data_IF_019374048368
#
_entry.id   IF_019374048368
#
_cell.length_a   1.000
_cell.length_b   1.000
_cell.length_c   1.000
_cell.angle_alpha   90.00
_cell.angle_beta   90.00
_cell.angle_gamma   90.00
#
_symmetry.space_group_name_H-M   'P 1'
#
loop_
_entity.id
_entity.type
_entity.pdbx_description
1 polymer ?
#
# COMPACT_ATOMS: atom_id res chain seq x y z
N UNK A 1 11.54 9.76 34.35
CA UNK A 1 10.18 9.48 33.43
C UNK A 1 10.25 10.04 32.26
N UNK A 2 11.70 10.92 31.57
CA UNK A 2 11.78 12.14 30.47
C UNK A 2 12.42 11.32 29.47
N UNK A 3 12.71 10.33 28.69
CA UNK A 3 13.24 9.62 27.85
C UNK A 3 12.56 8.76 26.87
N UNK A 4 10.71 8.35 26.69
CA UNK A 4 10.23 8.13 26.09
C UNK A 4 9.52 8.46 25.13
N UNK A 5 9.39 9.92 24.55
CA UNK A 5 9.25 10.27 23.39
C UNK A 5 10.52 10.95 22.66
N UNK A 6 10.73 10.01 22.09
CA UNK A 6 11.83 10.48 21.16
C UNK A 6 10.70 10.71 19.59
N UNK A 7 11.29 12.29 19.46
CA UNK A 7 10.67 12.73 18.69
C UNK A 7 11.32 12.48 17.27
N UNK A 8 10.15 11.06 16.48
CA UNK A 8 10.56 10.57 15.63
C UNK A 8 10.14 11.97 14.93
N UNK A 9 10.86 12.37 13.91
CA UNK A 9 11.16 13.58 13.09
C UNK A 9 10.18 12.94 11.85
N UNK A 10 9.27 13.26 11.26
CA UNK A 10 8.91 12.65 9.90
C UNK A 10 9.70 13.68 8.82
N UNK A 11 10.20 12.51 7.92
CA UNK A 11 10.96 12.94 6.84
C UNK A 11 10.76 12.52 5.78
N UNK A 12 10.19 13.67 4.40
CA UNK A 12 9.67 13.42 3.20
C UNK A 12 11.04 14.06 2.30
N UNK A 13 11.26 13.50 1.13
CA UNK A 13 12.31 13.48 0.48
C UNK A 13 12.33 13.79 -0.92
N UNK A 14 12.10 14.47 -1.78
CA UNK A 14 11.60 15.23 -2.88
C UNK A 14 12.89 15.01 -3.80
N UNK A 15 13.37 13.92 -4.78
CA UNK A 15 14.32 13.80 -5.69
C UNK A 15 13.93 14.42 -7.41
N UNK A 16 14.92 15.01 -7.56
CA UNK A 16 14.48 15.96 -8.85
C UNK A 16 14.96 15.37 -10.22
N UNK A 17 14.48 14.65 -11.03
CA UNK A 17 15.02 14.19 -12.67
C UNK A 17 15.77 13.27 -12.29
N UNK A 18 16.87 13.19 -13.37
CA UNK A 18 17.68 11.53 -13.30
C UNK A 18 18.86 11.42 -12.60
N UNK A 19 19.31 12.59 -12.25
CA UNK A 19 20.51 12.56 -11.35
C UNK A 19 20.63 12.52 -9.84
N UNK A 20 19.30 12.44 -9.25
CA UNK A 20 19.35 11.87 -8.16
C UNK A 20 19.59 10.77 -7.76
N UNK A 21 19.77 10.70 -6.31
CA UNK A 21 20.20 8.90 -5.72
C UNK A 21 18.43 8.67 -4.93
N UNK A 22 17.90 8.11 -5.87
CA UNK A 22 16.71 7.42 -5.25
C UNK A 22 17.21 6.75 -3.97
N UNK A 23 17.76 5.58 -3.85
CA UNK A 23 17.90 4.70 -3.06
C UNK A 23 18.82 5.52 -1.67
N UNK A 24 19.43 6.59 -1.85
CA UNK A 24 19.81 6.97 -0.86
C UNK A 24 18.85 8.30 -0.53
N UNK A 25 17.53 8.56 -0.94
CA UNK A 25 16.65 9.88 -0.26
C UNK A 25 15.36 8.68 0.18
N UNK A 26 15.42 7.61 -0.81
CA UNK A 26 14.28 6.68 0.01
C UNK A 26 14.74 6.23 1.79
N UNK A 27 15.89 5.57 1.84
CA UNK A 27 16.83 5.16 2.95
C UNK A 27 16.21 6.45 3.91
N UNK A 28 16.77 7.89 3.87
CA UNK A 28 16.36 8.59 4.22
C UNK A 28 15.01 8.88 5.09
N UNK A 29 14.00 9.23 4.02
CA UNK A 29 12.82 8.77 4.36
C UNK A 29 12.04 7.80 5.04
N UNK A 30 12.44 6.72 4.84
CA UNK A 30 12.02 5.87 5.71
C UNK A 30 12.55 5.34 7.19
N UNK A 31 14.03 5.54 7.35
CA UNK A 31 14.53 6.13 8.89
C UNK A 31 13.48 7.46 9.32
N UNK A 32 13.35 7.89 8.23
CA UNK A 32 12.19 9.01 8.83
C UNK A 32 11.02 8.78 9.16
N UNK A 33 10.17 7.60 8.90
CA UNK A 33 8.89 7.37 8.69
C UNK A 33 8.17 8.24 7.63
N UNK A 34 9.08 8.74 6.77
CA UNK A 34 8.07 9.77 5.67
C UNK A 34 7.90 9.01 4.32
N UNK A 35 7.80 9.76 3.48
CA UNK A 35 8.14 9.41 2.14
C UNK A 35 8.66 10.33 1.05
N UNK A 36 9.77 9.39 0.10
CA UNK A 36 9.92 9.42 -0.91
C UNK A 36 9.28 9.67 -2.43
N UNK A 37 9.36 10.91 -2.51
CA UNK A 37 8.70 11.41 -3.75
C UNK A 37 9.47 11.82 -5.33
N UNK A 38 9.23 11.07 -6.21
CA UNK A 38 10.20 11.26 -7.45
C UNK A 38 9.48 12.23 -8.11
N UNK A 39 10.22 13.51 -8.55
CA UNK A 39 9.85 15.03 -9.58
C UNK A 39 10.58 14.44 -10.66
N UNK A 40 9.90 13.96 -11.56
CA UNK A 40 10.34 13.77 -13.27
C UNK A 40 10.67 14.99 -13.51
N UNK A 41 9.75 16.31 -13.70
CA UNK A 41 9.69 17.27 -14.45
C UNK A 41 9.24 18.78 -13.49
N UNK A 42 9.63 19.93 -13.63
CA UNK A 42 9.55 21.01 -12.96
C UNK A 42 8.09 21.37 -12.95
N UNK A 43 7.65 20.61 -13.48
CA UNK A 43 5.68 21.25 -13.73
C UNK A 43 5.20 20.67 -12.74
N UNK A 44 5.60 19.01 -12.47
CA UNK A 44 4.98 18.50 -11.84
C UNK A 44 5.41 18.72 -10.09
N UNK A 45 6.56 19.35 -9.68
CA UNK A 45 6.94 20.37 -8.53
C UNK A 45 6.02 20.60 -7.85
N UNK A 46 4.74 21.35 -8.17
CA UNK A 46 3.92 21.99 -7.25
C UNK A 46 2.85 20.90 -6.89
N UNK A 47 2.40 19.64 -7.66
CA UNK A 47 1.67 18.75 -7.57
C UNK A 47 2.49 17.91 -6.63
N UNK A 48 3.53 17.85 -6.44
CA UNK A 48 4.32 16.95 -5.63
C UNK A 48 4.20 17.56 -4.06
N UNK A 49 4.90 18.64 -3.67
CA UNK A 49 4.17 19.27 -2.58
C UNK A 49 3.19 20.09 -2.19
N UNK A 50 2.31 20.01 -3.24
CA UNK A 50 0.58 19.23 -2.51
C UNK A 50 0.17 18.15 -2.02
N UNK A 51 0.89 17.28 -2.99
CA UNK A 51 0.45 15.91 -1.87
C UNK A 51 1.66 15.68 -0.99
N UNK A 52 2.14 16.17 -0.44
CA UNK A 52 3.07 16.37 0.25
C UNK A 52 2.39 16.66 1.70
N UNK A 53 2.21 18.19 1.24
CA UNK A 53 2.09 18.90 2.41
C UNK A 53 0.16 18.38 2.80
N UNK A 54 -0.32 18.39 1.73
CA UNK A 54 -2.02 17.66 2.39
C UNK A 54 -1.73 16.56 3.00
N UNK A 55 -0.87 15.76 2.57
CA UNK A 55 -0.54 14.59 3.47
C UNK A 55 -0.26 14.92 4.62
N UNK A 56 0.33 15.79 5.02
CA UNK A 56 0.93 15.97 6.60
C UNK A 56 -0.08 17.16 7.46
N UNK A 57 -0.93 17.68 6.52
CA UNK A 57 -1.86 18.03 7.03
C UNK A 57 -3.18 17.27 7.22
N UNK A 58 -3.25 16.00 6.98
CA UNK A 58 -4.33 15.00 6.95
C UNK A 58 -4.03 13.84 8.06
N UNK A 59 -2.97 13.77 8.89
CA UNK A 59 -2.57 12.89 10.25
C UNK A 59 -3.84 12.92 11.07
N UNK A 60 -4.29 11.63 10.47
CA UNK A 60 -5.44 11.48 12.03
C UNK A 60 -4.93 10.48 13.08
N UNK A 61 -4.48 9.77 12.51
CA UNK A 61 -3.80 8.92 13.74
C UNK A 61 -2.54 8.97 13.77
N UNK A 62 -1.56 8.49 14.99
CA UNK A 62 0.13 8.07 14.72
C UNK A 62 0.01 7.16 15.60
N UNK A 63 1.63 6.26 15.56
CA UNK A 63 2.14 5.39 16.20
C UNK A 63 1.03 4.53 16.46
N UNK A 64 0.38 3.65 15.11
CA UNK A 64 -0.51 2.45 15.69
C UNK A 64 -0.08 1.29 15.18
N UNK A 65 -0.19 0.49 16.22
CA UNK A 65 -0.07 -0.70 16.90
C UNK A 65 -1.25 -1.67 16.35
N UNK A 66 -1.11 -2.30 15.31
CA UNK A 66 -2.08 -3.57 15.33
C UNK A 66 -1.69 -4.80 15.59
N UNK A 67 -2.31 -5.24 16.82
CA UNK A 67 -2.11 -6.73 17.31
C UNK A 67 -3.39 -7.73 16.28
N UNK A 68 -2.78 -8.84 16.15
CA UNK A 68 -3.13 -9.84 15.67
C UNK A 68 -3.05 -11.12 16.46
N UNK A 69 -4.60 -11.27 17.34
CA UNK A 69 -3.96 -12.67 18.38
C UNK A 69 -4.61 -13.92 17.33
N UNK A 70 -4.56 -15.10 17.11
CA UNK A 70 -4.84 -16.13 17.04
C UNK A 70 -5.79 -16.56 18.29
N UNK A 71 -6.94 -16.82 18.46
CA UNK A 71 -7.69 -17.24 20.01
C UNK A 71 -8.00 -18.66 20.15
N UNK A 72 -7.92 -18.95 18.92
CA UNK A 72 -8.63 -20.45 19.02
C UNK A 72 -7.39 -21.70 18.45
N UNK A 73 -7.06 -22.66 18.97
CA UNK A 73 -6.47 -23.79 18.89
C UNK A 73 -6.78 -24.56 17.77
N UNK A 74 -7.98 -24.86 17.91
CA UNK A 74 -8.63 -24.83 15.94
C UNK A 74 -7.94 -24.16 14.77
N UNK A 75 -7.52 -23.36 15.15
CA UNK A 75 -7.06 -21.98 13.75
C UNK A 75 -5.29 -22.08 14.29
N UNK A 76 -4.83 -21.77 13.31
CA UNK A 76 -3.31 -21.78 13.31
C UNK A 76 -2.71 -20.68 12.16
N UNK A 77 -2.25 -18.84 12.19
CA UNK A 77 -1.65 -18.32 11.70
C UNK A 77 -0.41 -19.10 10.77
N UNK A 78 -0.59 -19.42 9.25
CA UNK A 78 -0.10 -20.04 8.29
C UNK A 78 1.24 -19.12 8.11
N UNK A 79 1.44 -18.46 7.97
CA UNK A 79 2.55 -17.23 7.22
C UNK A 79 1.94 -15.57 7.92
N UNK A 80 3.06 -14.99 8.13
CA UNK A 80 3.15 -13.33 8.68
C UNK A 80 2.23 -12.98 7.76
N UNK A 81 1.65 -11.75 8.28
CA UNK A 81 0.34 -10.82 7.57
C UNK A 81 1.00 -10.41 5.82
N UNK A 82 0.67 -10.15 5.64
CA UNK A 82 1.07 -9.88 4.36
C UNK A 82 1.06 -7.63 3.99
N UNK A 83 2.53 -7.89 4.54
CA UNK A 83 2.89 -6.50 4.60
C UNK A 83 3.90 -5.50 4.54
N UNK A 84 4.47 -4.36 4.44
CA UNK A 84 5.69 -4.19 4.60
C UNK A 84 5.84 -2.97 5.17
N UNK A 85 5.29 -3.06 6.75
CA UNK A 85 5.42 -2.22 7.59
C UNK A 85 5.94 -3.22 8.88
N UNK A 86 6.90 -3.03 9.65
CA UNK A 86 7.51 -3.25 10.70
C UNK A 86 6.51 -4.45 11.49
N UNK A 87 7.07 -5.97 11.42
CA UNK A 87 6.13 -6.63 11.82
C UNK A 87 6.87 -7.16 12.75
N UNK A 88 6.45 -7.61 14.04
CA UNK A 88 6.85 -8.36 14.96
C UNK A 88 6.11 -9.55 15.54
N UNK A 89 6.46 -11.01 15.39
CA UNK A 89 6.35 -12.34 15.82
C UNK A 89 6.24 -11.95 17.58
N UNK A 90 4.74 -12.39 18.02
CA UNK A 90 4.85 -12.54 19.20
C UNK A 90 4.57 -14.23 19.84
N UNK A 91 4.41 -14.45 21.22
CA UNK A 91 4.00 -15.65 21.75
C UNK A 91 2.85 -15.49 22.05
N UNK A 92 1.98 -16.91 21.40
CA UNK A 92 0.76 -17.33 21.59
C UNK A 92 -0.18 -16.57 19.88
N UNK A 93 0.59 -17.16 18.86
CA UNK A 93 0.25 -17.12 17.80
C UNK A 93 -0.39 -15.41 17.39
N UNK A 94 0.38 -14.86 17.70
CA UNK A 94 0.44 -13.17 17.84
C UNK A 94 1.28 -12.55 17.04
N UNK A 95 0.35 -11.42 16.12
CA UNK A 95 1.50 -10.23 15.23
C UNK A 95 1.44 -9.00 15.57
N UNK A 96 2.22 -8.08 15.92
CA UNK A 96 2.06 -6.92 16.18
C UNK A 96 2.66 -5.75 14.78
N UNK A 97 1.72 -5.26 14.18
CA UNK A 97 2.00 -4.53 13.27
C UNK A 97 2.16 -3.12 13.43
N UNK A 98 3.46 -2.12 12.94
CA UNK A 98 3.41 -0.99 13.33
C UNK A 98 3.67 -0.13 12.36
N UNK A 99 2.47 0.87 12.26
CA UNK A 99 2.24 1.77 10.77
C UNK A 99 2.44 3.03 11.69
N UNK A 100 3.73 4.01 11.04
CA UNK A 100 3.75 5.00 12.02
C UNK A 100 2.63 6.41 12.03
N UNK A 101 1.96 6.72 11.11
CA UNK A 101 0.69 7.36 10.33
C UNK A 101 0.18 6.90 10.29
N UNK A 102 -1.42 7.30 9.86
CA UNK A 102 -2.65 7.13 9.02
C UNK A 102 -3.11 8.24 9.12
N UNK A 103 -3.45 8.76 7.53
CA UNK A 103 -4.30 10.00 7.06
C UNK A 103 -5.65 9.91 6.91
N UNK A 104 -6.19 10.87 7.03
CA UNK A 104 -7.99 10.95 6.93
C UNK A 104 -7.95 10.00 5.75
N UNK A 105 -9.15 9.53 5.44
CA UNK A 105 -9.62 8.40 4.42
C UNK A 105 -8.99 7.58 4.04
N UNK A 106 -8.06 7.59 4.48
CA UNK A 106 -7.20 6.22 4.09
C UNK A 106 -7.81 5.21 4.64
N UNK A 107 -7.21 3.73 4.46
CA UNK A 107 -7.66 2.49 4.82
C UNK A 107 -6.58 1.76 4.33
N UNK A 108 -6.24 1.13 5.32
CA UNK A 108 -5.28 -0.19 5.11
C UNK A 108 -5.39 -1.36 5.28
N UNK A 109 -5.70 -1.88 4.30
CA UNK A 109 -6.23 -3.47 3.67
C UNK A 109 -4.53 -4.56 4.20
N UNK A 110 -4.92 -4.94 5.26
CA UNK A 110 -3.78 -6.14 5.18
C UNK A 110 -4.21 -7.27 5.21
N UNK A 111 -3.74 -8.17 4.10
CA UNK A 111 -4.03 -9.93 3.78
C UNK A 111 -3.59 -10.48 5.47
N UNK A 112 -4.03 -11.75 5.79
CA UNK A 112 -3.96 -12.79 6.71
C UNK A 112 -4.29 -14.38 6.22
N UNK A 113 -3.12 -14.96 6.27
CA UNK A 113 -3.55 -16.16 6.07
C UNK A 113 -3.10 -17.04 7.43
N UNK A 114 -5.09 -17.75 7.46
CA UNK A 114 -5.12 -18.82 8.72
C UNK A 114 -5.11 -20.10 7.97
N UNK A 115 -5.46 -20.76 8.96
CA UNK A 115 -5.83 -21.88 8.50
C UNK A 115 -6.41 -23.06 9.66
N UNK A 116 -7.46 -23.04 9.39
CA UNK A 116 -8.60 -23.92 10.47
C UNK A 116 -8.26 -25.48 10.11
N UNK A 117 -7.82 -26.14 11.61
CA UNK A 117 -7.54 -27.48 11.93
C UNK A 117 -9.05 -28.42 12.17
N UNK A 118 -8.92 -29.49 11.56
CA UNK A 118 -10.08 -30.32 11.76
C UNK A 118 -10.36 -30.65 13.10
N UNK A 119 -11.08 -30.20 13.71
CA UNK A 119 -11.65 -31.34 15.52
C UNK A 119 -11.23 -32.30 15.19
N UNK A 120 -10.51 -33.19 15.79
CA UNK A 120 -10.56 -34.16 16.64
C UNK A 120 -11.40 -34.66 17.11
N UNK A 121 -12.64 -35.87 16.37
CA UNK A 121 -13.51 -35.99 16.75
C UNK A 121 -14.08 -35.84 18.10
N UNK A 122 -15.17 -35.19 18.76
CA UNK A 122 -15.72 -35.44 20.12
C UNK A 122 -16.93 -35.13 19.72
N UNK A 123 -17.68 -35.93 20.05
CA UNK A 123 -19.61 -36.24 19.56
C UNK A 123 -20.48 -35.06 19.92
N UNK A 124 -20.83 -34.87 18.70
CA UNK A 124 -21.99 -33.69 19.35
C UNK A 124 -21.80 -32.62 17.96
N UNK A 125 -22.54 -32.14 17.29
CA UNK A 125 -22.76 -31.08 16.65
C UNK A 125 -22.76 -30.21 17.03
N UNK A 126 -20.91 -29.26 17.00
CA UNK A 126 -21.02 -28.28 17.20
C UNK A 126 -21.29 -27.08 16.24
N UNK A 127 -22.27 -26.62 16.33
CA UNK A 127 -22.17 -25.42 15.23
C UNK A 127 -21.96 -23.78 16.61
N UNK A 128 -20.46 -24.20 17.07
CA UNK A 128 -19.52 -22.90 17.69
C UNK A 128 -19.54 -21.79 16.93
N UNK A 129 -19.57 -20.43 16.83
CA UNK A 129 -18.80 -19.24 16.82
C UNK A 129 -17.53 -19.45 17.61
N UNK A 130 -16.71 -19.73 16.58
CA UNK A 130 -15.48 -19.60 17.56
C UNK A 130 -14.85 -18.72 16.99
N UNK A 131 -14.41 -17.49 17.88
CA UNK A 131 -13.84 -16.52 17.97
C UNK A 131 -12.36 -16.43 17.28
N UNK A 132 -12.15 -17.03 16.26
CA UNK A 132 -11.00 -17.36 15.46
C UNK A 132 -9.54 -16.35 15.84
N UNK A 133 -10.12 -14.99 15.51
CA UNK A 133 -9.20 -13.98 15.45
C UNK A 133 -9.74 -12.47 16.36
N UNK A 134 -8.97 -12.05 16.92
CA UNK A 134 -9.32 -11.22 17.78
C UNK A 134 -8.07 -9.90 17.22
N UNK A 135 -8.09 -8.42 17.05
CA UNK A 135 -7.69 -7.71 16.36
C UNK A 135 -7.75 -6.26 17.52
N UNK A 136 -6.33 -5.91 18.27
CA UNK A 136 -6.61 -4.81 18.75
C UNK A 136 -5.81 -3.68 18.36
N UNK A 137 -6.09 -1.93 17.86
CA UNK A 137 -5.66 -1.20 17.39
C UNK A 137 -4.92 -0.02 18.35
N UNK A 138 -4.13 -0.16 18.67
CA UNK A 138 -3.62 0.97 20.00
C UNK A 138 -3.23 2.42 19.08
N UNK A 139 -3.36 3.63 18.77
CA UNK A 139 -3.10 4.82 18.42
C UNK A 139 -3.14 5.98 18.81
N UNK A 140 -2.42 7.15 18.66
CA UNK A 140 -2.26 8.37 19.22
C UNK A 140 -3.65 9.22 18.09
N UNK A 141 -4.80 9.56 18.65
CA UNK A 141 -5.69 10.14 18.36
C UNK A 141 -5.51 11.72 17.88
N UNK A 142 -4.89 12.42 16.44
CA UNK A 142 -4.25 13.35 16.72
C UNK A 142 -5.48 14.79 17.12
N UNK A 143 -6.84 14.21 16.52
CA UNK A 143 -7.50 15.15 16.60
C UNK A 143 -8.41 15.55 18.15
N UNK A 144 -8.22 14.60 18.38
CA UNK A 144 -8.75 14.49 20.57
C UNK A 144 -7.08 14.98 21.08
N UNK A 145 -6.03 14.91 20.56
CA UNK A 145 -4.60 14.85 21.53
C UNK A 145 -4.75 14.07 22.46
N UNK A 146 -5.22 12.75 22.06
CA UNK A 146 -5.31 11.14 22.99
C UNK A 146 -5.23 10.27 23.03
N UNK A 147 -3.96 9.19 23.65
CA UNK A 147 -3.84 7.44 23.37
C UNK A 147 -5.70 7.30 22.76
N UNK A 148 -5.80 5.97 22.48
CA UNK A 148 -6.79 5.69 22.33
C UNK A 148 -6.71 4.02 21.76
N UNK A 149 -7.59 2.91 22.20
CA UNK A 149 -7.29 1.83 22.02
C UNK A 149 -8.40 1.06 20.70
N UNK A 150 -8.57 0.80 20.13
CA UNK A 150 -10.14 -0.23 19.67
C UNK A 150 -9.84 -1.53 19.18
N UNK A 151 -11.15 -2.46 19.51
CA UNK A 151 -10.67 -3.88 20.05
C UNK A 151 -11.90 -4.24 18.81
N UNK A 152 -11.35 -5.78 17.89
CA UNK A 152 -12.22 -6.02 16.84
C UNK A 152 -12.38 -7.25 16.88
N UNK A 153 -13.11 -8.39 17.07
CA UNK A 153 -13.17 -9.76 17.14
C UNK A 153 -13.34 -10.57 15.47
N UNK A 154 -13.07 -10.73 14.93
CA UNK A 154 -13.28 -11.89 13.82
C UNK A 154 -13.86 -13.08 14.44
N UNK A 155 -15.15 -13.94 14.04
CA UNK A 155 -15.57 -14.80 14.55
C UNK A 155 -15.88 -15.91 13.22
N UNK A 156 -15.28 -17.24 12.90
CA UNK A 156 -15.88 -18.09 12.20
C UNK A 156 -16.97 -18.70 12.18
N UNK A 157 -17.90 -19.29 11.48
CA UNK A 157 -18.57 -20.31 12.29
C UNK A 157 -18.04 -21.91 10.92
N UNK A 158 -17.56 -22.53 12.44
CA UNK A 158 -16.76 -23.76 12.13
C UNK A 158 -18.51 -24.66 12.20
N UNK A 159 -18.12 -24.79 10.84
CA UNK A 159 -19.33 -26.39 10.53
C UNK A 159 -18.92 -27.68 9.90
N UNK A 160 -19.07 -28.73 10.80
CA UNK A 160 -18.82 -30.13 10.09
C UNK A 160 -19.27 -30.53 8.58
N UNK A 161 -20.28 -29.79 8.45
CA UNK A 161 -21.25 -30.05 7.20
C UNK A 161 -21.25 -28.84 6.29
N UNK A 162 -20.18 -28.04 6.50
CA UNK A 162 -20.48 -27.49 4.84
C UNK A 162 -19.63 -28.08 4.07
N UNK A 163 -20.69 -28.61 3.31
CA UNK A 163 -20.16 -29.92 1.91
C UNK A 163 -19.93 -28.53 0.59
N UNK A 164 -20.77 -27.47 0.57
CA UNK A 164 -20.49 -26.29 -0.20
C UNK A 164 -20.78 -24.90 0.62
N UNK A 165 -19.78 -24.47 0.96
CA UNK A 165 -19.84 -23.03 1.26
C UNK A 165 -20.29 -22.27 0.69
N UNK A 166 -20.72 -21.52 1.21
CA UNK A 166 -21.73 -20.09 0.48
C UNK A 166 -20.48 -18.95 0.87
N UNK A 167 -19.78 -19.05 -0.12
CA UNK A 167 -19.14 -18.07 -0.17
C UNK A 167 -19.77 -16.45 -0.48
N UNK A 168 -19.63 -15.61 -0.31
CA UNK A 168 -20.09 -14.49 -0.40
C UNK A 168 -19.40 -13.72 -2.02
N UNK A 169 -19.74 -13.58 -2.89
CA UNK A 169 -18.48 -13.16 -4.18
C UNK A 169 -18.11 -12.35 -4.08
N UNK A 170 -18.58 -10.94 -3.01
CA UNK A 170 -18.12 -9.60 -2.64
C UNK A 170 -17.08 -9.92 -1.74
N UNK A 171 -16.84 -10.82 -0.70
CA UNK A 171 -15.96 -10.80 0.17
C UNK A 171 -14.69 -11.47 -0.55
N UNK A 172 -14.98 -12.37 -1.48
CA UNK A 172 -13.86 -13.12 -2.52
C UNK A 172 -13.27 -12.12 -3.31
N UNK A 173 -14.17 -11.21 -4.16
CA UNK A 173 -13.47 -10.33 -5.23
C UNK A 173 -12.65 -9.32 -4.11
N UNK A 174 -13.14 -8.73 -2.39
CA UNK A 174 -12.60 -7.90 -1.95
C UNK A 174 -11.16 -8.12 -1.19
N UNK A 175 -11.29 -9.72 -0.82
CA UNK A 175 -9.89 -10.21 -0.70
C UNK A 175 -9.13 -10.50 -1.76
N UNK A 176 -9.61 -11.28 -2.52
CA UNK A 176 -8.74 -11.73 -3.67
C UNK A 176 -8.08 -10.02 -4.25
N UNK A 177 -8.95 -8.93 -4.21
CA UNK A 177 -7.68 -7.27 -5.10
C UNK A 177 -7.13 -7.22 -3.80
N UNK A 178 -7.29 -7.07 -2.55
CA UNK A 178 -6.07 -6.87 -1.75
C UNK A 178 -4.96 -8.03 -2.10
N UNK A 179 -5.04 -9.06 -1.95
CA UNK A 179 -3.99 -10.00 -2.51
C UNK A 179 -2.93 -9.86 -3.87
N UNK A 180 -4.03 -9.57 -4.41
CA UNK A 180 -3.57 -9.21 -6.17
C UNK A 180 -2.70 -7.82 -5.56
N UNK A 181 -3.00 -6.88 -5.05
CA UNK A 181 -2.42 -6.00 -4.77
C UNK A 181 -0.93 -5.85 -4.47
N UNK A 182 -1.17 -6.49 -3.29
CA UNK A 182 0.27 -7.50 -2.07
C UNK A 182 1.64 -7.61 -3.56
N UNK A 183 0.92 -8.90 -3.88
CA UNK A 183 1.09 -9.37 -5.49
C UNK A 183 1.88 -8.27 -6.24
N UNK A 184 1.43 -7.37 -6.33
CA UNK A 184 1.84 -6.08 -7.54
C UNK A 184 3.15 -5.60 -7.23
N UNK A 185 2.83 -5.03 -6.03
CA UNK A 185 3.70 -4.21 -4.97
C UNK A 185 5.01 -5.43 -4.85
N UNK A 186 5.07 -6.35 -4.42
CA UNK A 186 6.20 -7.27 -4.53
C UNK A 186 6.59 -7.62 -5.48
N UNK A 187 5.63 -8.16 -7.14
CA UNK A 187 6.21 -8.06 -8.15
C UNK A 187 7.11 -6.90 -8.75
N UNK A 188 6.53 -5.53 -8.59
CA UNK A 188 7.33 -4.36 -9.20
C UNK A 188 8.75 -4.11 -7.74
N UNK A 189 8.78 -4.79 -7.15
CA UNK A 189 9.79 -4.65 -5.96
C UNK A 189 11.12 -5.78 -6.37
N UNK A 190 10.52 -6.22 -6.74
CA UNK A 190 11.63 -7.78 -6.94
C UNK A 190 11.99 -7.75 -8.43
N UNK A 191 11.05 -6.87 -9.52
CA UNK A 191 11.17 -6.61 -10.82
C UNK A 191 12.93 -5.27 -10.47
N UNK A 192 12.61 -4.35 -9.57
CA UNK A 192 13.17 -3.38 -9.40
C UNK A 192 14.82 -3.92 -9.22
N UNK A 193 14.64 -5.05 -8.15
CA UNK A 193 15.68 -6.22 -7.79
C UNK A 193 16.99 -6.63 -8.37
N UNK A 194 15.86 -7.07 -9.58
CA UNK A 194 16.56 -8.16 -11.05
C UNK A 194 17.00 -6.66 -11.80
N UNK A 195 16.53 -5.42 -12.48
CA UNK A 195 16.75 -4.59 -13.02
C UNK A 195 18.13 -3.56 -12.14
N UNK A 196 17.83 -3.50 -11.27
CA UNK A 196 19.56 -3.22 -10.50
C UNK A 196 20.59 -4.12 -10.38
N UNK A 197 20.42 -5.87 -10.70
CA UNK A 197 21.35 -6.15 -10.93
C UNK A 197 21.85 -6.28 -12.81
N UNK A 198 20.68 -5.95 -13.29
CA UNK A 198 21.12 -5.99 -15.37
C UNK A 198 20.46 -6.49 -15.97
N UNK A 199 19.53 -7.46 -15.09
CA UNK A 199 18.66 -8.20 -15.64
C UNK A 199 17.33 -7.89 -16.20
N UNK A 200 17.33 -7.06 -16.68
CA UNK A 200 16.17 -6.90 -17.74
C UNK A 200 14.98 -7.27 -18.26
N UNK A 201 15.60 -8.48 -18.81
CA UNK A 201 14.64 -9.33 -18.99
C UNK A 201 13.80 -10.15 -18.13
N UNK A 202 14.74 -10.72 -17.27
CA UNK A 202 14.06 -11.22 -16.04
C UNK A 202 12.89 -10.24 -15.29
N UNK A 203 13.34 -9.17 -14.93
CA UNK A 203 12.55 -8.03 -14.77
C UNK A 203 10.75 -8.27 -15.71
N UNK A 204 11.43 -7.66 -16.49
CA UNK A 204 10.04 -7.86 -17.27
C UNK A 204 9.51 -9.08 -17.79
N UNK A 205 10.04 -10.32 -17.44
CA UNK A 205 8.97 -11.53 -17.29
C UNK A 205 8.36 -11.86 -16.48
N UNK A 206 8.72 -11.50 -14.91
CA UNK A 206 7.79 -11.35 -13.60
C UNK A 206 6.94 -10.30 -14.00
N UNK A 207 6.96 -8.96 -14.26
CA UNK A 207 5.80 -8.35 -14.26
C UNK A 207 4.61 -8.40 -15.55
N UNK A 208 5.18 -9.17 -17.23
CA UNK A 208 4.04 -10.06 -17.64
C UNK A 208 3.40 -10.87 -16.83
N UNK A 209 4.59 -11.72 -16.55
CA UNK A 209 3.85 -12.76 -15.45
C UNK A 209 2.29 -12.49 -14.43
N UNK A 210 2.94 -11.11 -13.63
CA UNK A 210 2.28 -10.39 -12.63
C UNK A 210 0.89 -10.46 -13.15
N UNK A 211 1.11 -9.88 -14.63
CA UNK A 211 0.01 -8.94 -15.91
C UNK A 211 -0.59 -10.48 -15.84
N UNK A 212 -0.15 -11.52 -16.34
CA UNK A 212 -0.96 -12.19 -16.65
C UNK A 212 -2.29 -13.13 -15.71
N UNK A 213 -1.55 -13.46 -14.57
CA UNK A 213 -2.36 -13.62 -13.32
C UNK A 213 -3.34 -12.53 -13.07
N UNK A 214 -3.20 -11.42 -12.98
CA UNK A 214 -4.47 -10.35 -12.94
C UNK A 214 -5.78 -10.46 -14.01
N UNK A 215 -5.20 -10.89 -15.05
CA UNK A 215 -6.06 -10.76 -16.27
C UNK A 215 -6.76 -12.25 -16.24
N UNK A 216 -6.66 -12.95 -15.41
CA UNK A 216 -7.17 -14.51 -15.05
C UNK A 216 -7.66 -14.92 -13.82
N UNK A 217 -7.93 -13.42 -13.01
CA UNK A 217 -8.33 -13.45 -11.96
C UNK A 217 -9.60 -13.01 -11.74
N UNK A 218 -10.79 -13.06 -10.77
CA UNK A 218 -11.59 -12.66 -10.66
C UNK A 218 -12.23 -10.90 -10.11
N UNK A 219 -10.84 -10.35 -9.95
CA UNK A 219 -11.03 -8.92 -9.79
C UNK A 219 -10.56 -8.36 -11.21
N UNK A 220 -11.00 -8.62 -12.49
CA UNK A 220 -9.94 -8.57 -13.53
C UNK A 220 -10.82 -7.79 -13.66
N UNK A 221 -10.77 -6.10 -14.38
CA UNK A 221 -11.46 -4.94 -14.90
C UNK A 221 -12.27 -4.21 -13.39
N UNK A 222 -11.75 -4.74 -12.53
CA UNK A 222 -12.25 -3.69 -11.26
C UNK A 222 -11.74 -2.35 -11.11
N UNK A 223 -12.29 -1.25 -10.83
CA UNK A 223 -11.22 -0.46 -10.72
C UNK A 223 -10.00 -0.09 -10.34
N UNK A 224 -9.75 -0.32 -8.83
CA UNK A 224 -8.40 -0.74 -8.44
C UNK A 224 -7.51 -1.75 -9.30
N UNK A 225 -8.28 -2.97 -9.86
CA UNK A 225 -7.17 -3.68 -10.53
C UNK A 225 -6.78 -3.12 -11.78
N UNK A 226 -7.61 -1.99 -12.35
CA UNK A 226 -7.14 -1.54 -13.79
C UNK A 226 -5.99 -0.60 -13.66
N UNK A 227 -5.57 -0.03 -12.33
CA UNK A 227 -4.63 0.86 -12.25
C UNK A 227 -3.55 0.16 -11.46
N UNK A 228 -3.68 -0.88 -10.98
CA UNK A 228 -2.33 -2.09 -10.95
C UNK A 228 -2.46 -2.36 -12.39
N UNK A 229 -2.67 -2.57 -13.49
CA UNK A 229 -2.37 -2.85 -14.59
C UNK A 229 -1.51 -1.50 -15.11
N UNK A 230 -1.90 -0.50 -14.71
CA UNK A 230 -1.59 0.86 -15.43
C UNK A 230 0.05 0.84 -14.72
N UNK A 231 0.16 0.75 -13.51
CA UNK A 231 1.19 0.89 -13.03
C UNK A 231 2.27 -0.56 -13.28
N UNK A 232 2.06 -1.53 -13.51
CA UNK A 232 2.67 -2.46 -13.96
C UNK A 232 3.50 -2.18 -15.87
N UNK A 233 2.50 -1.49 -16.10
CA UNK A 233 2.81 -0.95 -17.35
C UNK A 233 3.31 0.21 -17.52
N UNK A 234 3.36 1.33 -16.84
CA UNK A 234 4.63 2.24 -16.92
C UNK A 234 6.07 1.41 -16.35
N UNK A 235 5.97 0.45 -15.35
CA UNK A 235 6.93 -0.54 -14.56
C UNK A 235 7.68 -0.95 -15.89
N UNK A 236 6.97 -1.42 -16.41
CA UNK A 236 7.75 -2.29 -18.14
C UNK A 236 8.43 -1.04 -18.94
N UNK A 237 7.71 -0.08 -19.29
CA UNK A 237 8.27 0.98 -19.97
C UNK A 237 9.80 1.66 -18.95
N UNK A 238 9.61 1.33 -17.91
CA UNK A 238 10.40 2.04 -17.36
C UNK A 238 11.80 1.13 -17.17
N UNK A 239 11.95 -0.17 -17.72
CA UNK A 239 12.45 -1.30 -18.10
C UNK A 239 13.17 -1.46 -19.37
N UNK A 240 12.54 -0.17 -20.81
CA UNK A 240 13.06 -0.55 -21.83
C UNK A 240 14.98 -0.86 -21.90
N UNK A 241 15.47 0.09 -21.48
CA UNK A 241 17.06 -0.16 -21.66
C UNK A 241 17.91 0.21 -19.85
N UNK A 242 18.83 -0.18 -19.87
CA UNK A 242 19.93 0.07 -18.30
C UNK A 242 20.05 1.48 -18.39
N UNK A 243 19.57 2.23 -18.89
CA UNK A 243 19.97 3.73 -19.00
C UNK A 243 18.68 4.36 -18.70
N UNK A 244 18.10 4.00 -19.43
CA UNK A 244 16.13 4.75 -18.62
C UNK A 244 15.83 3.81 -17.75
N UNK A 245 16.14 2.84 -17.08
CA UNK A 245 16.13 2.59 -16.00
C UNK A 245 16.56 3.46 -14.60
N UNK A 246 17.53 3.60 -14.64
CA UNK A 246 18.63 3.91 -13.94
C UNK A 246 17.55 5.32 -13.78
N UNK A 247 17.61 6.22 -14.69
CA UNK A 247 17.68 7.61 -14.82
C UNK A 247 15.80 7.81 -14.26
N UNK A 248 15.05 6.89 -14.56
CA UNK A 248 13.47 7.05 -14.26
C UNK A 248 12.77 6.08 -13.97
N UNK A 249 13.43 4.89 -14.30
CA UNK A 249 12.53 3.53 -14.29
C UNK A 249 12.51 2.93 -12.59
N UNK A 250 13.95 3.37 -12.39
CA UNK A 250 13.95 2.81 -10.67
C UNK A 250 13.64 4.04 -9.63
N UNK A 251 13.52 5.21 -9.67
CA UNK A 251 12.81 6.07 -8.85
C UNK A 251 10.72 5.88 -8.89
N UNK A 252 10.33 5.79 -10.07
CA UNK A 252 9.13 5.69 -10.51
C UNK A 252 8.74 4.05 -9.86
N UNK A 253 9.40 2.98 -10.40
CA UNK A 253 8.97 1.90 -9.99
C UNK A 253 8.90 1.33 -8.15
N UNK A 254 9.77 2.60 -7.90
CA UNK A 254 9.94 2.31 -6.56
C UNK A 254 8.35 2.88 -5.70
N UNK A 255 8.05 4.12 -6.52
CA UNK A 255 7.34 4.76 -5.58
C UNK A 255 5.81 3.92 -6.21
N UNK A 256 5.97 2.91 -7.04
CA UNK A 256 4.36 2.24 -7.31
C UNK A 256 4.81 1.56 -6.28
N UNK A 257 5.79 0.63 -6.34
CA UNK A 257 5.87 -0.54 -5.29
C UNK A 257 5.05 0.35 -3.90
N UNK A 258 5.88 1.48 -3.73
CA UNK A 258 5.69 1.79 -2.25
C UNK A 258 3.99 2.05 -1.82
N UNK A 259 3.16 2.91 -3.17
CA UNK A 259 1.90 3.44 -2.91
C UNK A 259 1.50 2.08 -2.83
N UNK A 260 1.69 0.68 -3.32
CA UNK A 260 0.35 -0.49 -3.36
C UNK A 260 0.88 -0.59 -1.75
N UNK A 261 2.04 -1.14 -1.54
CA UNK A 261 2.08 -1.97 -0.28
C UNK A 261 2.13 -0.70 0.76
N UNK A 262 1.86 0.18 0.85
CA UNK A 262 1.19 1.53 2.09
C UNK A 262 -0.09 1.83 1.61
N UNK A 263 -0.39 1.78 0.43
CA UNK A 263 -2.14 2.31 -0.15
C UNK A 263 -2.22 3.54 0.45
N UNK A 264 -1.00 5.02 0.35
CA UNK A 264 -0.87 5.78 -0.10
C UNK A 264 -0.10 6.48 -1.14
N UNK A 265 -0.78 7.81 -1.96
CA UNK A 265 -0.31 8.36 -2.59
C UNK A 265 1.67 8.58 -2.30
N UNK A 266 1.88 8.32 -3.36
CA UNK A 266 3.28 8.60 -3.53
C UNK A 266 4.00 9.65 -4.38
N UNK A 267 3.08 10.46 -4.37
CA UNK A 267 3.77 11.74 -5.57
C UNK A 267 2.76 11.55 -6.97
N UNK A 268 3.46 12.89 -7.62
CA UNK A 268 2.47 13.21 -9.11
C UNK A 268 2.86 12.48 -10.14
N UNK A 269 3.61 11.54 -10.21
CA UNK A 269 3.91 10.67 -11.44
C UNK A 269 2.46 9.68 -11.35
N UNK A 270 2.07 9.50 -10.29
CA UNK A 270 1.08 8.46 -10.21
C UNK A 270 -0.67 9.49 -10.46
N UNK A 271 -1.06 9.57 -11.94
CA UNK A 271 -2.14 10.29 -12.43
C UNK A 271 -2.59 10.93 -12.11
N UNK A 272 -2.15 12.14 -11.41
CA UNK A 272 -2.31 13.62 -11.19
C UNK A 272 -2.88 13.80 -12.72
N UNK A 273 -4.09 14.07 -13.17
CA UNK A 273 -4.49 14.93 -14.40
C UNK A 273 -3.23 16.35 -13.74
N UNK A 274 -2.54 16.10 -14.34
CA UNK A 274 -1.77 17.47 -15.00
C UNK A 274 -2.96 18.84 -15.28
N UNK A 275 -3.01 19.92 -14.46
CA UNK A 275 -3.77 21.07 -14.72
C UNK A 275 -3.01 21.60 -16.02
N UNK A 276 -3.19 20.69 -17.05
CA UNK A 276 -1.68 21.75 -18.20
C UNK A 276 -3.23 21.79 -19.19
N UNK A 277 -2.96 23.12 -19.30
CA UNK A 277 -3.38 23.83 -20.64
C UNK A 277 -3.03 23.82 -21.81
N UNK A 278 -2.54 22.33 -22.05
CA UNK A 278 -1.84 22.28 -23.65
C UNK A 278 -3.00 21.65 -24.85
N UNK A 279 -3.03 22.81 -25.56
CA UNK A 279 -4.00 22.77 -26.81
C UNK A 279 -3.19 21.77 -27.72
N UNK A 280 -1.94 20.81 -27.26
CA UNK A 280 -0.68 20.01 -28.49
C UNK A 280 -0.85 18.58 -28.26
N UNK A 281 -1.78 17.97 -29.09
CA UNK A 281 -2.57 16.82 -29.16
C UNK A 281 -1.62 15.67 -29.17
N UNK A 282 -0.49 15.30 -28.34
CA UNK A 282 0.30 14.18 -27.74
C UNK A 282 0.34 14.09 -26.79
N UNK A 283 -0.66 13.15 -26.07
CA UNK A 283 -1.30 12.57 -24.88
C UNK A 283 0.20 11.69 -24.53
N UNK A 284 0.53 12.11 -23.21
CA UNK A 284 2.38 11.02 -22.67
C UNK A 284 0.83 10.33 -22.13
N UNK A 285 1.38 9.08 -22.02
CA UNK A 285 0.32 7.86 -21.66
C UNK A 285 -0.09 8.65 -19.22
N UNK A 286 -1.05 8.57 -19.33
CA UNK A 286 -1.48 9.15 -18.10
C UNK A 286 -2.21 8.03 -17.20
N UNK A 287 -1.77 7.17 -16.20
CA UNK A 287 -2.00 6.79 -15.53
C UNK A 287 -3.51 7.46 -14.47
N UNK A 288 -4.41 6.57 -14.86
CA UNK A 288 -5.56 7.38 -13.86
C UNK A 288 -5.11 7.52 -12.94
N UNK A 289 -6.41 8.02 -11.97
CA UNK A 289 -6.03 8.91 -10.97
C UNK A 289 -5.60 7.96 -9.82
N UNK A 290 -4.72 8.35 -8.85
CA UNK A 290 -4.03 7.42 -8.28
C UNK A 290 -5.12 7.16 -7.00
N UNK A 291 -6.06 6.16 -6.52
CA UNK A 291 -6.99 5.61 -6.14
C UNK A 291 -6.49 5.40 -4.33
N UNK A 292 -5.04 5.93 -3.94
CA UNK A 292 -4.29 6.40 -2.74
C UNK A 292 -4.19 7.85 -2.48
N UNK A 293 -5.16 8.80 -3.23
CA UNK A 293 -5.26 10.30 -3.00
C UNK A 293 -6.43 10.91 -2.37
N UNK A 294 -5.77 11.19 -0.99
CA UNK A 294 -7.11 11.38 0.16
C UNK A 294 -7.77 12.91 -0.58
N UNK A 295 -8.66 13.42 -0.07
CA UNK A 295 -9.38 14.83 -0.23
C UNK A 295 -8.80 15.74 0.19
N UNK A 296 -7.81 15.97 1.15
CA UNK A 296 -6.97 16.87 1.17
C UNK A 296 -5.70 17.33 0.70
N UNK A 297 -5.22 16.26 0.12
CA UNK A 297 -4.18 16.13 -1.00
C UNK A 297 -4.46 16.93 -2.37
N UNK A 298 -6.40 16.32 -3.31
CA UNK A 298 -6.73 16.85 -3.81
C UNK A 298 -7.12 18.13 -3.66
N UNK A 299 -7.55 18.75 -2.66
CA UNK A 299 -7.50 20.12 -1.87
C UNK A 299 -6.94 21.07 -2.12
N UNK A 300 -5.20 20.59 -1.61
CA UNK A 300 -4.24 21.54 -1.92
C UNK A 300 -3.66 22.19 -2.95
N UNK A 301 -4.00 20.62 -4.09
CA UNK A 301 -3.62 20.38 -5.91
C UNK A 301 -4.32 21.70 -6.16
N UNK A 302 -6.21 21.54 -5.72
CA UNK A 302 -6.85 22.69 -6.18
C UNK A 302 -6.56 24.44 -5.81
N UNK A 303 -6.35 24.36 -4.42
CA UNK A 303 -6.01 25.90 -3.94
C UNK A 303 -4.35 26.45 -4.25
N UNK A 304 -3.50 25.34 -4.73
CA UNK A 304 -2.27 26.10 -5.54
C UNK A 304 -2.82 26.71 -6.72
N UNK A 305 -3.54 25.39 -7.99
CA UNK A 305 -4.29 25.73 -8.91
C UNK A 305 -4.66 27.55 -9.16
N UNK A 306 -5.56 27.60 -8.24
CA UNK A 306 -6.62 28.99 -7.99
C UNK A 306 -5.67 30.16 -8.17
N UNK A 307 -4.82 30.08 -7.20
CA UNK A 307 -3.74 31.38 -6.91
C UNK A 307 -2.69 31.51 -7.93
N UNK A 308 -2.57 31.07 -8.70
CA UNK A 308 -1.82 30.52 -9.75
C UNK A 308 -1.57 30.75 -11.35
N UNK A 309 -3.41 29.98 -11.77
CA UNK A 309 -3.54 30.30 -12.66
C UNK A 309 -4.95 31.09 -13.50
N UNK A 310 -5.09 31.62 -12.20
CA UNK A 310 -6.61 32.46 -11.97
C UNK A 310 -6.00 33.79 -11.89
N UNK A 311 -4.83 34.26 -12.82
CA UNK A 311 -4.15 35.81 -13.06
C UNK A 311 -3.88 36.01 -14.48
#
# INVERSE_FOLDING_TARGET
MVNEIGRQVCVFTLGYGSDHDSDTLHAISDAGNGLFYFVENKDSIPDSFCDCLGGLLSIAAQNLVLTLTVNDELCRMVKPPLTSYGTESCPKQTYKITIPDIYCEEEKCIPIHTRLLAASSTAGCIESKAQILSCSLTYFDVLRCSPKTTTATGAVLVSKEISNPVIDKEYQEDIELHLTRYDVAEAISSATKLADEGQLESARAALHRCKARIKKSVVFGLPLARYFEETIDESLKGLASQSHYSGHGKPSMMNYSLSHYQQRSHGAGAGASSISSDRSGASPSRLSSNPYTNAKKSSMKFAYAKVHFDK
#
